data_IF_181409502722
#
_entry.id   IF_181409502722
#
_cell.length_a   1.000
_cell.length_b   1.000
_cell.length_c   1.000
_cell.angle_alpha   90.00
_cell.angle_beta   90.00
_cell.angle_gamma   90.00
#
_symmetry.space_group_name_H-M   'P 1'
#
loop_
_entity.id
_entity.type
_entity.pdbx_description
1 polymer ?
#
# COMPACT_ATOMS: atom_id res chain seq x y z
N UNK A 1 -5.30 11.40 -6.57
CA UNK A 1 -5.86 10.20 -7.60
C UNK A 1 -6.94 10.36 -7.15
N UNK A 2 -7.74 9.83 -8.60
CA UNK A 2 -9.33 10.04 -8.10
C UNK A 2 -9.87 8.34 -7.56
N UNK A 3 -10.65 8.73 -6.71
CA UNK A 3 -10.66 7.49 -5.98
C UNK A 3 -10.73 5.95 -6.61
N UNK A 4 -11.24 6.04 -7.70
CA UNK A 4 -11.41 4.50 -8.14
C UNK A 4 -10.15 4.21 -8.88
N UNK A 5 -8.92 5.20 -8.60
CA UNK A 5 -8.09 4.45 -8.90
C UNK A 5 -6.86 4.17 -7.69
N UNK A 6 -7.38 4.57 -6.13
CA UNK A 6 -7.38 4.05 -5.55
C UNK A 6 -7.64 2.41 -5.23
N UNK A 7 -8.89 2.42 -5.37
CA UNK A 7 -9.75 0.99 -5.11
C UNK A 7 -8.67 0.20 -6.22
N UNK A 8 -8.32 0.65 -7.68
CA UNK A 8 -7.70 -0.08 -8.10
C UNK A 8 -6.35 -0.79 -8.24
N UNK A 9 -5.41 0.42 -7.10
CA UNK A 9 -4.35 -0.18 -6.55
C UNK A 9 -4.43 -1.01 -5.41
N UNK A 10 -5.38 -0.97 -4.79
CA UNK A 10 -5.66 -2.06 -3.41
C UNK A 10 -5.65 -3.43 -4.35
N UNK A 11 -6.79 -3.56 -5.43
CA UNK A 11 -7.35 -4.87 -5.38
C UNK A 11 -6.33 -4.92 -6.64
N UNK A 12 -5.33 -4.85 -7.24
CA UNK A 12 -3.87 -4.91 -7.79
C UNK A 12 -2.91 -5.60 -6.58
N UNK A 13 -2.87 -4.58 -6.03
CA UNK A 13 -2.06 -5.41 -4.84
C UNK A 13 -2.31 -6.34 -3.95
N UNK A 14 -3.65 -6.36 -3.72
CA UNK A 14 -4.33 -7.38 -2.98
C UNK A 14 -4.03 -8.96 -3.81
N UNK A 15 -4.52 -8.95 -4.85
CA UNK A 15 -3.78 -10.03 -6.20
C UNK A 15 -2.54 -10.53 -6.29
N UNK A 16 -1.73 -9.45 -6.38
CA UNK A 16 -0.34 -9.90 -6.87
C UNK A 16 0.16 -10.54 -5.00
N UNK A 17 -0.49 -9.97 -4.40
CA UNK A 17 0.12 -10.82 -2.72
C UNK A 17 -0.46 -12.14 -2.96
N UNK A 18 -1.79 -12.52 -3.14
CA UNK A 18 -2.69 -13.80 -2.89
C UNK A 18 -1.86 -14.57 -3.93
N UNK A 19 -1.56 -13.76 -5.29
CA UNK A 19 -0.68 -15.11 -6.34
C UNK A 19 0.54 -15.02 -5.54
N UNK A 20 1.67 -14.29 -4.85
CA UNK A 20 2.83 -14.83 -4.46
C UNK A 20 2.27 -15.71 -3.39
N UNK A 21 1.52 -15.84 -2.95
CA UNK A 21 0.88 -16.79 -1.75
C UNK A 21 1.20 -17.86 -2.23
N UNK A 22 0.63 -18.29 -3.07
CA UNK A 22 -0.68 -19.42 -3.51
C UNK A 22 0.81 -20.29 -4.62
N UNK A 23 1.73 -19.09 -5.68
CA UNK A 23 2.57 -19.92 -6.28
C UNK A 23 3.85 -19.87 -5.72
N UNK A 24 4.19 -19.09 -4.99
CA UNK A 24 5.31 -19.75 -3.86
C UNK A 24 5.22 -20.17 -2.75
N UNK A 25 5.55 -22.11 -2.80
CA UNK A 25 5.53 -22.34 -1.13
C UNK A 25 7.10 -22.23 -0.78
N UNK A 26 6.02 -21.05 0.37
CA UNK A 26 6.94 -20.04 1.41
C UNK A 26 6.82 -21.03 2.91
N UNK A 27 8.47 -21.22 3.31
CA UNK A 27 8.36 -21.22 4.56
C UNK A 27 7.12 -20.56 5.84
N UNK A 28 6.38 -21.12 6.54
CA UNK A 28 5.43 -20.32 7.80
C UNK A 28 6.35 -19.33 8.03
N UNK A 29 7.32 -18.88 8.42
CA UNK A 29 8.11 -17.64 8.38
C UNK A 29 8.53 -16.64 7.92
N UNK A 30 8.81 -17.04 6.85
CA UNK A 30 8.33 -16.47 5.63
C UNK A 30 6.96 -15.56 5.15
N UNK A 31 6.20 -16.70 5.05
CA UNK A 31 4.78 -15.66 4.74
C UNK A 31 4.24 -14.77 5.88
N UNK A 32 4.49 -14.42 6.86
CA UNK A 32 4.42 -13.98 8.18
C UNK A 32 5.16 -12.67 7.84
N UNK A 33 6.39 -12.46 7.46
CA UNK A 33 7.06 -11.52 7.45
C UNK A 33 6.48 -10.84 6.05
N UNK A 34 6.36 -11.54 5.13
CA UNK A 34 6.16 -10.57 3.49
C UNK A 34 4.49 -10.12 3.32
N UNK A 35 3.07 -10.69 4.11
CA UNK A 35 2.52 -10.29 4.34
C UNK A 35 2.15 -9.03 5.65
N UNK A 36 3.38 -9.02 6.28
CA UNK A 36 3.54 -7.70 7.61
C UNK A 36 4.18 -6.66 6.82
N UNK A 37 5.21 -7.01 5.77
CA UNK A 37 6.05 -5.98 4.81
C UNK A 37 5.01 -5.43 3.99
N UNK A 38 3.89 -6.44 3.18
CA UNK A 38 2.81 -5.86 2.29
C UNK A 38 1.81 -5.05 2.75
N UNK A 39 1.37 -5.32 4.29
CA UNK A 39 0.15 -4.48 4.99
C UNK A 39 0.61 -3.25 5.33
N UNK A 40 2.14 -3.45 6.11
CA UNK A 40 2.86 -1.74 6.40
C UNK A 40 3.21 -0.78 5.13
N UNK A 41 3.54 -1.48 3.88
CA UNK A 41 3.46 -0.54 2.61
C UNK A 41 2.31 -0.29 2.08
N UNK A 42 0.95 -0.71 2.07
CA UNK A 42 -0.33 -0.40 1.82
C UNK A 42 -0.50 0.35 2.56
N UNK A 43 -0.37 0.35 3.86
CA UNK A 43 -0.54 1.49 4.60
C UNK A 43 0.31 2.88 4.77
N UNK A 44 1.40 2.91 4.64
CA UNK A 44 2.21 3.95 4.35
C UNK A 44 1.56 4.77 3.08
N UNK A 45 1.38 3.78 2.27
CA UNK A 45 0.58 4.05 0.53
C UNK A 45 -0.31 5.30 0.55
N UNK A 46 -1.74 4.59 1.77
CA UNK A 46 -2.68 4.99 2.00
C UNK A 46 -2.68 6.15 2.39
N UNK A 47 -1.98 6.26 3.40
CA UNK A 47 -1.36 7.44 4.43
C UNK A 47 -0.94 8.78 3.45
N UNK A 48 -0.24 8.07 2.03
CA UNK A 48 0.22 9.36 1.47
C UNK A 48 -0.50 9.91 0.31
N UNK A 49 -1.59 8.74 -0.08
CA UNK A 49 -2.41 9.32 -1.20
C UNK A 49 -3.57 10.13 -0.43
N UNK A 50 -4.04 9.35 0.56
CA UNK A 50 -5.03 10.64 1.15
C UNK A 50 -4.69 12.28 1.30
N UNK A 51 -3.29 12.08 1.55
CA UNK A 51 -3.46 13.51 1.64
C UNK A 51 -3.55 13.69 3.00
N UNK A 52 -2.56 13.49 3.95
CA UNK A 52 -2.53 13.35 5.66
C UNK A 52 -1.18 14.11 5.41
N UNK A 53 0.08 13.67 4.12
CA UNK A 53 1.48 14.28 3.47
C UNK A 53 1.01 15.10 2.71
N UNK A 54 0.00 15.17 1.57
CA UNK A 54 -0.43 16.07 0.84
C UNK A 54 -1.46 17.49 1.12
N UNK A 55 -2.15 17.52 2.02
CA UNK A 55 -2.51 18.95 2.74
C UNK A 55 -1.27 19.80 3.03
N UNK A 56 0.00 19.27 3.72
CA UNK A 56 0.73 19.73 4.14
C UNK A 56 1.63 20.35 2.69
N UNK A 57 1.62 19.91 1.86
CA UNK A 57 2.27 20.52 0.41
C UNK A 57 1.63 22.30 -0.11
N UNK A 58 -0.38 22.03 0.32
CA UNK A 58 -0.71 23.36 0.18
C UNK A 58 -0.65 24.33 1.30
N UNK A 59 -0.06 23.93 2.39
CA UNK A 59 0.73 25.27 3.42
C UNK A 59 2.03 26.47 2.35
N UNK A 60 1.83 26.79 1.90
CA UNK A 60 3.14 27.62 1.81
C UNK A 60 3.17 28.50 2.41
N UNK A 61 4.50 28.21 3.38
CA UNK A 61 5.03 29.16 4.44
C UNK A 61 5.69 29.69 3.39
N UNK A 62 5.80 30.99 3.28
CA UNK A 62 6.68 31.79 2.70
C UNK A 62 5.82 32.26 1.75
N UNK A 63 5.60 33.86 2.33
CA UNK A 63 5.79 35.35 1.32
C UNK A 63 7.24 36.10 2.44
#
# INVERSE_FOLDING_TARGET
>A
MPLIQVILVLIVVGIVLGLINRFIPMAGSIKSILNGVVVIAVVLWLLSVFGILGQLSTIRVGK
#
